data_IF_826278667233
#
_entry.id   IF_826278667233
#
_cell.length_a   1.000
_cell.length_b   1.000
_cell.length_c   1.000
_cell.angle_alpha   90.00
_cell.angle_beta   90.00
_cell.angle_gamma   90.00
#
_symmetry.space_group_name_H-M   'P 1'
#
loop_
_entity.id
_entity.type
_entity.pdbx_description
1 polymer ?
#
# COMPACT_ATOMS: atom_id res chain seq x y z
N UNK A 1 -28.74 8.42 4.89
CA UNK A 1 -28.38 7.74 5.96
C UNK A 1 -28.32 8.24 6.61
N UNK A 2 -29.00 8.91 7.85
CA UNK A 2 -28.79 9.76 9.22
C UNK A 2 -28.73 8.74 10.09
N UNK A 3 -27.55 9.56 11.13
CA UNK A 3 -27.31 8.35 11.98
C UNK A 3 -27.49 8.99 13.60
N UNK A 4 -28.14 8.72 14.24
CA UNK A 4 -28.92 9.09 15.57
C UNK A 4 -27.84 8.86 17.12
N UNK A 5 -28.21 9.55 17.99
CA UNK A 5 -27.43 8.78 18.68
C UNK A 5 -28.55 8.18 20.02
N UNK A 6 -27.83 7.42 21.19
CA UNK A 6 -28.82 6.35 21.84
C UNK A 6 -29.82 7.00 22.68
N UNK A 7 -29.80 8.63 22.10
CA UNK A 7 -30.86 9.71 23.22
C UNK A 7 -32.17 10.24 21.74
N UNK A 8 -31.42 10.19 20.71
CA UNK A 8 -32.73 10.29 19.31
C UNK A 8 -32.03 11.96 18.79
N UNK A 9 -31.10 12.16 19.02
CA UNK A 9 -30.93 13.32 18.80
C UNK A 9 -29.63 12.83 16.84
N UNK A 10 -29.83 13.66 16.59
CA UNK A 10 -29.15 13.58 14.87
C UNK A 10 -27.46 13.82 15.53
N UNK A 11 -26.89 13.38 14.34
CA UNK A 11 -25.24 13.56 14.58
C UNK A 11 -24.80 14.74 13.54
N UNK A 12 -25.05 15.87 14.29
CA UNK A 12 -24.41 17.04 12.98
C UNK A 12 -22.81 16.76 12.79
N UNK A 13 -21.90 16.10 11.91
CA UNK A 13 -20.98 16.16 11.82
C UNK A 13 -20.47 17.97 11.49
N UNK A 14 -19.87 18.41 12.06
CA UNK A 14 -19.10 19.74 11.85
C UNK A 14 -18.18 18.97 11.04
N UNK A 15 -17.98 19.70 9.52
CA UNK A 15 -17.22 19.91 9.03
C UNK A 15 -16.29 21.00 9.26
N UNK A 16 -15.22 21.14 9.83
CA UNK A 16 -14.38 22.81 10.52
C UNK A 16 -13.41 22.50 8.74
N UNK A 17 -14.43 23.62 7.79
CA UNK A 17 -13.80 24.31 7.22
C UNK A 17 -13.75 25.84 7.67
N UNK A 18 -12.71 25.96 8.25
CA UNK A 18 -12.64 27.42 8.36
C UNK A 18 -10.83 28.08 8.38
N UNK A 19 -10.00 28.22 8.14
CA UNK A 19 -9.06 28.85 8.31
C UNK A 19 -9.16 30.35 8.65
N UNK A 20 -8.41 30.50 10.15
CA UNK A 20 -7.89 31.86 10.57
C UNK A 20 -6.56 31.96 10.31
N UNK A 21 -6.36 33.02 9.58
CA UNK A 21 -5.07 33.63 9.95
C UNK A 21 -4.22 33.67 10.88
N UNK A 22 -3.44 32.98 11.47
CA UNK A 22 -2.72 33.17 12.19
C UNK A 22 -1.13 33.42 11.64
N UNK A 23 -1.04 35.10 11.78
CA UNK A 23 0.18 35.72 11.33
C UNK A 23 1.01 35.42 12.48
N UNK A 24 2.02 34.11 12.38
CA UNK A 24 3.20 33.79 12.81
C UNK A 24 4.42 34.43 12.07
N UNK A 25 4.93 35.42 11.94
CA UNK A 25 6.59 36.23 11.82
C UNK A 25 7.49 34.63 11.94
N UNK A 26 7.92 34.58 10.84
CA UNK A 26 9.41 33.67 11.39
C UNK A 26 9.87 32.64 12.06
N UNK A 27 9.27 31.37 11.03
CA UNK A 27 10.28 29.94 11.36
C UNK A 27 9.87 29.28 10.04
N UNK A 28 10.61 29.46 9.07
CA UNK A 28 10.91 28.63 7.65
C UNK A 28 10.81 27.32 8.24
N UNK A 29 9.85 26.53 8.72
CA UNK A 29 9.75 25.32 8.21
C UNK A 29 9.21 24.93 6.88
N UNK A 30 10.68 24.56 6.56
CA UNK A 30 10.74 23.31 5.22
C UNK A 30 9.88 22.36 5.85
N UNK A 31 9.16 22.87 4.62
CA UNK A 31 7.85 21.31 4.62
C UNK A 31 8.70 20.53 3.44
N UNK A 32 9.57 19.28 4.06
CA UNK A 32 10.02 18.59 3.52
C UNK A 32 8.65 17.72 2.86
N UNK A 33 8.22 17.92 1.83
CA UNK A 33 7.36 17.12 1.19
C UNK A 33 7.32 15.68 1.67
N UNK A 34 6.63 15.23 2.18
CA UNK A 34 6.45 13.69 2.83
C UNK A 34 5.89 13.24 1.64
N UNK A 35 6.61 12.23 0.51
CA UNK A 35 6.16 11.61 -0.76
C UNK A 35 6.24 10.13 0.09
N UNK A 36 4.87 9.69 0.26
CA UNK A 36 4.34 8.75 1.41
C UNK A 36 4.01 8.72 3.00
N UNK A 37 2.67 9.67 2.87
CA UNK A 37 1.96 9.38 4.10
C UNK A 37 1.20 7.93 4.13
N UNK A 38 1.97 6.78 5.44
CA UNK A 38 0.86 5.60 5.11
C UNK A 38 -0.42 6.79 6.22
N UNK A 39 -1.19 6.48 5.82
CA UNK A 39 -2.72 6.99 5.79
C UNK A 39 -3.26 6.65 7.55
N UNK A 40 -2.36 6.78 8.31
CA UNK A 40 -2.54 6.85 10.05
C UNK A 40 -1.96 8.24 10.28
N UNK A 41 -2.82 8.73 10.86
CA UNK A 41 -2.30 10.06 11.70
C UNK A 41 -1.86 10.10 12.72
N UNK A 42 -0.28 10.15 13.08
CA UNK A 42 0.67 9.65 14.61
C UNK A 42 0.63 11.41 14.97
N UNK A 43 -0.45 11.67 15.84
CA UNK A 43 -0.62 12.74 16.91
C UNK A 43 0.32 12.42 18.14
N UNK A 44 1.47 13.39 18.87
CA UNK A 44 2.02 13.36 20.19
C UNK A 44 2.21 11.83 20.52
N UNK A 45 2.85 10.79 19.73
CA UNK A 45 3.86 9.79 19.55
C UNK A 45 2.43 8.85 19.92
N UNK A 46 0.92 8.72 19.63
CA UNK A 46 -0.25 7.98 19.67
C UNK A 46 -0.77 7.78 18.19
N UNK A 47 -1.14 6.51 17.96
CA UNK A 47 -2.02 6.78 16.65
C UNK A 47 -3.22 7.42 16.50
N UNK A 48 -3.35 8.18 16.07
CA UNK A 48 -4.76 9.18 16.30
C UNK A 48 -6.06 7.74 16.26
N UNK A 49 -6.33 6.83 15.27
CA UNK A 49 -6.61 6.01 15.22
C UNK A 49 -7.30 4.54 15.87
N UNK A 50 -5.76 4.34 16.93
CA UNK A 50 -6.12 3.07 17.88
C UNK A 50 -6.17 3.58 19.28
N UNK A 51 -7.79 3.52 19.26
CA UNK A 51 -8.23 3.57 20.97
C UNK A 51 -7.60 2.68 21.81
N UNK A 52 -7.30 1.42 21.43
CA UNK A 52 -7.13 -0.38 22.32
C UNK A 52 -5.60 0.21 22.59
N UNK A 53 -5.02 0.28 23.97
CA UNK A 53 -3.85 0.44 24.49
C UNK A 53 -2.75 -0.44 23.98
N UNK A 54 -3.29 -2.40 23.65
CA UNK A 54 -2.50 -2.91 22.97
C UNK A 54 -2.63 -3.20 21.58
N UNK A 55 -2.86 -2.00 20.77
CA UNK A 55 -2.45 -1.56 19.60
C UNK A 55 -1.14 -0.18 19.48
N UNK A 56 -1.68 -0.11 20.25
CA UNK A 56 -0.63 1.68 20.43
C UNK A 56 0.90 1.13 20.10
N UNK A 57 1.35 -0.28 21.25
CA UNK A 57 3.04 -0.31 20.74
C UNK A 57 2.85 -1.20 19.49
N UNK A 58 4.00 -0.97 18.67
CA UNK A 58 3.95 -1.47 16.91
C UNK A 58 4.54 -3.28 16.95
N UNK A 59 5.11 -3.24 18.24
CA UNK A 59 5.27 -4.91 18.60
C UNK A 59 5.02 -5.48 19.14
N UNK A 60 3.96 -5.27 19.66
CA UNK A 60 2.38 -5.75 20.48
C UNK A 60 1.53 -6.06 19.33
N UNK A 61 1.19 -4.97 18.81
CA UNK A 61 0.41 -4.96 17.31
C UNK A 61 0.51 -6.37 16.45
N UNK A 62 1.49 -6.02 15.81
CA UNK A 62 1.97 -7.21 14.85
C UNK A 62 2.10 -9.02 15.84
N UNK A 63 2.41 -8.93 16.57
CA UNK A 63 2.35 -9.72 17.44
C UNK A 63 1.06 -10.70 18.02
N UNK A 64 0.37 -9.28 18.17
CA UNK A 64 -1.64 -9.79 17.87
C UNK A 64 -2.01 -10.41 16.63
N UNK A 65 -1.69 -9.91 15.53
CA UNK A 65 -2.21 -9.92 14.28
C UNK A 65 -1.53 -10.87 13.45
N UNK A 66 -0.16 -11.52 13.76
CA UNK A 66 0.16 -12.89 13.42
C UNK A 66 -0.15 -14.05 14.33
N UNK A 67 -0.67 -13.45 15.75
CA UNK A 67 -1.53 -14.64 16.55
C UNK A 67 -2.87 -15.26 15.71
N UNK A 68 -3.42 -14.16 15.59
CA UNK A 68 -4.79 -14.81 15.13
C UNK A 68 -5.22 -14.76 13.86
N UNK A 69 -3.87 -14.25 12.71
CA UNK A 69 -3.85 -15.29 11.09
C UNK A 69 -3.32 -16.64 11.70
N UNK A 70 -3.00 -16.57 12.55
CA UNK A 70 -2.09 -18.51 12.69
C UNK A 70 -3.33 -19.53 13.91
N UNK A 71 -3.90 -18.55 14.50
CA UNK A 71 -4.62 -19.29 15.55
C UNK A 71 -6.17 -19.07 15.41
N UNK A 72 -6.77 -18.30 14.89
CA UNK A 72 -7.93 -18.55 14.69
C UNK A 72 -7.98 -18.66 13.21
N UNK A 73 -9.47 -20.08 13.10
CA UNK A 73 -9.70 -20.58 11.77
C UNK A 73 -10.46 -19.56 11.09
N UNK A 74 -11.45 -18.76 11.55
CA UNK A 74 -12.22 -18.03 10.96
C UNK A 74 -11.57 -17.07 10.22
N UNK A 75 -10.34 -16.41 10.91
CA UNK A 75 -9.42 -15.08 10.42
C UNK A 75 -8.61 -15.98 9.13
N UNK A 76 -8.14 -16.77 9.23
CA UNK A 76 -7.35 -17.34 8.68
C UNK A 76 -8.39 -17.94 7.22
N UNK A 77 -9.59 -18.19 7.40
CA UNK A 77 -10.38 -18.41 6.28
C UNK A 77 -10.62 -17.60 5.82
N UNK A 78 -11.27 -16.30 6.33
CA UNK A 78 -11.12 -14.83 5.61
C UNK A 78 -9.93 -14.45 5.05
N UNK A 79 -8.75 -14.28 5.52
CA UNK A 79 -7.83 -13.97 4.71
C UNK A 79 -7.44 -14.75 3.55
N UNK A 80 -7.33 -16.44 3.35
CA UNK A 80 -7.41 -16.96 2.31
C UNK A 80 -8.46 -16.61 0.74
N UNK A 81 -9.75 -16.46 1.94
CA UNK A 81 -11.00 -16.48 0.62
C UNK A 81 -10.43 -14.77 -0.09
N UNK A 82 -10.10 -13.93 0.53
CA UNK A 82 -9.16 -12.40 0.03
C UNK A 82 -8.28 -12.64 -1.00
N UNK A 83 -7.39 -13.70 -0.14
CA UNK A 83 -6.06 -13.30 -0.92
C UNK A 83 -5.97 -14.09 -2.32
N UNK A 84 -6.55 -15.42 -2.12
CA UNK A 84 -6.06 -16.11 -2.95
C UNK A 84 -6.96 -15.96 -4.45
N UNK A 85 -7.86 -14.94 -5.06
CA UNK A 85 -8.65 -14.57 -6.01
C UNK A 85 -7.72 -13.63 -6.62
N UNK A 86 -6.63 -12.60 -5.71
CA UNK A 86 -6.09 -11.50 -6.32
C UNK A 86 -4.74 -12.23 -6.59
N UNK A 87 -4.31 -13.72 -5.84
CA UNK A 87 -3.03 -14.64 -6.10
C UNK A 87 -3.59 -15.18 -7.96
N UNK A 88 -4.84 -15.82 -7.35
CA UNK A 88 -5.28 -16.66 -9.08
C UNK A 88 -5.87 -15.78 -10.26
N UNK A 89 -5.68 -14.10 -10.07
CA UNK A 89 -6.06 -13.34 -11.12
C UNK A 89 -5.17 -13.45 -12.37
N UNK A 90 -5.87 -13.31 -13.24
CA UNK A 90 -4.74 -13.49 -14.74
C UNK A 90 -4.30 -11.74 -14.62
N UNK A 91 -3.06 -11.59 -14.43
CA UNK A 91 -2.21 -10.52 -14.28
C UNK A 91 -1.99 -10.19 -15.65
N UNK A 92 -1.98 -9.14 -16.21
CA UNK A 92 -1.37 -8.58 -18.05
C UNK A 92 -0.70 -7.16 -17.62
N UNK A 93 0.19 -6.79 -18.11
CA UNK A 93 0.22 -5.35 -18.48
C UNK A 93 0.02 -4.99 -19.76
N UNK A 94 -1.17 -3.93 -20.06
CA UNK A 94 -1.35 -2.94 -21.19
C UNK A 94 -0.96 -1.89 -20.77
N UNK A 95 -1.02 -1.18 -22.58
CA UNK A 95 -1.22 0.34 -22.11
C UNK A 95 -2.76 0.76 -22.53
N UNK A 96 -2.96 2.20 -21.52
CA UNK A 96 -4.31 2.29 -21.33
C UNK A 96 -4.81 2.80 -22.79
N UNK A 97 -3.88 3.69 -23.77
CA UNK A 97 -4.81 3.30 -25.17
C UNK A 97 -4.14 3.03 -25.55
N UNK A 98 -4.97 1.67 -26.45
CA UNK A 98 -4.36 0.57 -27.47
C UNK A 98 -4.96 1.10 -28.43
N UNK A 99 -5.50 2.31 -29.25
CA UNK A 99 -5.71 2.85 -30.58
C UNK A 99 -4.54 3.10 -31.75
N UNK A 100 -3.30 3.16 -31.02
CA UNK A 100 -2.25 3.45 -31.90
C UNK A 100 -0.47 3.01 -30.88
N UNK A 101 -0.49 1.75 -31.11
CA UNK A 101 0.70 1.48 -30.61
C UNK A 101 1.78 1.39 -31.40
N UNK A 102 2.85 1.74 -31.25
CA UNK A 102 3.93 2.09 -31.50
C UNK A 102 4.66 0.64 -31.82
N UNK A 103 5.56 0.55 -32.82
CA UNK A 103 6.40 -0.62 -32.69
C UNK A 103 7.53 -0.80 -31.26
N UNK A 104 8.26 0.54 -31.19
CA UNK A 104 8.84 0.82 -29.65
C UNK A 104 7.77 0.70 -28.60
N UNK A 105 6.92 1.21 -28.37
CA UNK A 105 6.31 0.61 -27.62
C UNK A 105 5.76 -0.70 -27.26
N UNK A 106 5.70 -1.41 -27.91
CA UNK A 106 5.59 -2.97 -28.37
C UNK A 106 6.83 -3.72 -27.37
N UNK A 107 7.60 -3.01 -27.94
CA UNK A 107 9.24 -3.59 -27.16
C UNK A 107 9.14 -2.89 -25.76
N UNK A 108 9.07 -1.96 -25.73
CA UNK A 108 9.21 -1.16 -24.06
C UNK A 108 7.64 -1.71 -23.27
N UNK A 109 6.53 -2.22 -24.01
CA UNK A 109 5.81 -3.42 -22.80
C UNK A 109 6.67 -4.93 -22.90
N UNK A 110 6.73 -5.30 -23.71
CA UNK A 110 7.62 -6.66 -23.96
C UNK A 110 9.00 -6.69 -22.55
N UNK A 111 9.72 -5.60 -22.88
CA UNK A 111 10.38 -4.75 -21.60
C UNK A 111 10.05 -5.01 -20.33
N UNK A 112 9.19 -4.64 -20.02
CA UNK A 112 8.33 -4.50 -18.62
C UNK A 112 7.86 -5.65 -18.58
N UNK A 113 7.11 -6.41 -18.80
CA UNK A 113 6.75 -7.49 -18.80
C UNK A 113 7.90 -8.51 -18.48
N UNK A 114 8.88 -8.86 -19.52
CA UNK A 114 9.99 -9.29 -18.83
C UNK A 114 10.80 -9.20 -17.16
N UNK A 115 10.35 -7.66 -16.56
CA UNK A 115 10.93 -7.39 -15.43
C UNK A 115 10.69 -7.35 -14.97
N UNK A 116 9.21 -7.42 -14.72
CA UNK A 116 7.76 -7.61 -13.85
C UNK A 116 7.67 -8.93 -13.65
N UNK A 117 7.15 -9.80 -14.49
CA UNK A 117 6.99 -11.08 -14.39
C UNK A 117 8.32 -12.35 -14.48
N UNK A 118 9.12 -12.13 -15.13
CA UNK A 118 9.99 -13.18 -15.10
C UNK A 118 11.54 -12.61 -14.02
N UNK A 119 12.23 -11.41 -14.46
CA UNK A 119 13.21 -10.69 -13.53
C UNK A 119 12.76 -10.86 -12.04
N UNK A 120 11.96 -9.95 -11.59
CA UNK A 120 11.22 -9.92 -10.53
C UNK A 120 10.87 -10.62 -9.57
N UNK A 121 9.97 -11.78 -10.81
CA UNK A 121 9.27 -13.03 -10.30
C UNK A 121 7.92 -12.61 -9.26
N UNK A 122 7.21 -11.54 -10.19
CA UNK A 122 6.36 -11.02 -9.57
C UNK A 122 5.25 -11.75 -8.78
N UNK A 123 4.73 -12.67 -9.63
CA UNK A 123 3.57 -13.87 -9.45
C UNK A 123 4.54 -14.83 -8.78
N UNK A 124 5.10 -15.39 -8.49
CA UNK A 124 5.81 -16.63 -7.61
C UNK A 124 6.31 -15.87 -6.12
N UNK A 125 6.83 -14.98 -5.79
CA UNK A 125 7.51 -14.11 -4.93
C UNK A 125 7.07 -12.89 -4.72
N UNK A 126 7.25 -11.76 -5.79
CA UNK A 126 6.74 -10.68 -5.15
C UNK A 126 5.33 -10.15 -4.89
N UNK A 127 4.77 -10.58 -5.30
CA UNK A 127 3.14 -10.76 -4.79
C UNK A 127 3.19 -11.15 -3.77
N UNK A 128 3.20 -12.45 -3.36
CA UNK A 128 3.40 -13.25 -2.03
C UNK A 128 3.91 -11.87 -0.46
N UNK A 129 5.07 -11.26 -0.96
CA UNK A 129 6.01 -10.50 -0.04
C UNK A 129 4.37 -9.01 -0.16
N UNK A 130 4.05 -8.36 -1.01
CA UNK A 130 3.14 -7.28 -1.13
C UNK A 130 1.78 -7.33 -0.35
N UNK A 131 1.10 -8.87 -0.40
CA UNK A 131 0.35 -9.45 0.46
C UNK A 131 0.54 -9.29 1.82
N UNK A 132 1.47 -9.20 2.28
CA UNK A 132 1.79 -9.31 3.72
C UNK A 132 0.71 -8.26 4.48
N UNK A 133 0.73 -7.00 3.64
CA UNK A 133 0.00 -5.73 4.33
C UNK A 133 -1.41 -6.58 4.70
N UNK A 134 -2.04 -6.92 4.09
CA UNK A 134 -3.24 -7.99 4.56
C UNK A 134 -3.61 -8.20 5.59
N UNK A 135 -2.67 -8.49 6.75
CA UNK A 135 -2.00 -8.93 8.01
C UNK A 135 -1.74 -8.05 8.81
N UNK A 136 -0.82 -6.97 8.18
CA UNK A 136 -0.18 -6.28 9.27
C UNK A 136 -0.55 -4.49 9.05
N UNK A 137 -1.67 -4.31 7.96
CA UNK A 137 -1.79 -2.87 7.49
C UNK A 137 -0.98 -2.12 6.62
N UNK A 138 0.20 -2.99 6.37
CA UNK A 138 1.83 -1.91 5.56
C UNK A 138 2.17 -3.12 5.34
N UNK A 139 2.88 -2.57 4.64
CA UNK A 139 4.40 -3.24 3.16
C UNK A 139 4.94 -2.51 2.72
N UNK A 140 6.55 -2.69 3.27
CA UNK A 140 7.48 -1.45 2.69
C UNK A 140 8.57 -2.14 1.73
N UNK A 141 8.97 -1.51 0.19
CA UNK A 141 9.71 -2.61 -0.39
C UNK A 141 10.66 -1.29 -0.77
N UNK A 142 12.09 -1.22 -0.73
CA UNK A 142 13.07 -0.83 -1.09
C UNK A 142 12.95 -1.00 -3.00
N UNK A 143 13.34 0.54 -3.60
CA UNK A 143 13.56 -0.41 -5.01
C UNK A 143 15.22 -0.42 -5.09
N UNK A 144 15.61 -1.98 -5.71
CA UNK A 144 16.85 -1.60 -6.02
C UNK A 144 17.19 -1.83 -7.44
N UNK A 145 18.09 -1.34 -8.07
CA UNK A 145 18.20 -1.38 -9.29
C UNK A 145 19.48 -1.85 -9.48
N UNK A 146 19.72 -3.05 -10.26
CA UNK A 146 20.44 -3.84 -10.67
C UNK A 146 21.32 -3.54 -12.43
N UNK A 147 22.05 -3.49 -12.65
CA UNK A 147 23.00 -3.96 -13.77
C UNK A 147 22.93 -5.20 -14.56
N UNK A 148 22.45 -5.71 -15.80
CA UNK A 148 22.39 -7.28 -15.53
C UNK A 148 22.14 -7.31 -17.60
N UNK A 149 22.79 -7.99 -18.05
CA UNK A 149 22.93 -8.56 -19.60
C UNK A 149 22.12 -9.82 -20.00
N UNK A 150 21.01 -9.40 -20.43
CA UNK A 150 20.43 -10.82 -21.23
C UNK A 150 20.43 -10.70 -22.51
N UNK A 151 19.71 -12.44 -23.11
CA UNK A 151 19.97 -12.76 -24.39
C UNK A 151 18.84 -11.88 -25.10
N UNK A 152 17.94 -11.47 -24.76
CA UNK A 152 16.81 -11.46 -25.47
C UNK A 152 16.91 -9.39 -25.33
N UNK A 153 16.92 -8.55 -24.14
CA UNK A 153 17.39 -7.50 -24.36
C UNK A 153 18.57 -6.77 -24.21
N UNK A 154 19.52 -7.16 -23.84
CA UNK A 154 21.04 -7.12 -24.20
C UNK A 154 21.67 -6.69 -22.74
N UNK A 155 21.94 -5.21 -22.58
CA UNK A 155 22.19 -4.40 -21.53
C UNK A 155 21.13 -4.05 -21.00
N UNK A 156 20.44 -4.46 -19.96
CA UNK A 156 19.34 -3.47 -19.34
C UNK A 156 19.68 -3.51 -17.73
N UNK A 157 18.70 -2.42 -17.37
CA UNK A 157 18.69 -2.11 -16.32
C UNK A 157 17.40 -2.55 -15.31
N UNK A 158 17.20 -3.65 -14.16
CA UNK A 158 16.15 -4.58 -13.87
C UNK A 158 16.24 -4.16 -12.25
N UNK A 159 14.49 -4.51 -11.68
CA UNK A 159 14.79 -4.11 -10.44
C UNK A 159 14.41 -5.15 -9.54
N UNK A 160 15.15 -5.54 -8.43
CA UNK A 160 15.24 -6.54 -7.60
C UNK A 160 14.66 -5.74 -5.97
#
# INVERSE_FOLDING_TARGET
>A
MAIFDTNGNEFQVKTSQKSEHINNNGLDTHMSKVIGGIGTDIAENFYDEDFLSLFNDFESRADQFEKMSRSDPVIKGLLRATINPIISASWNINFEDSENITDEQKKQLDYIRFVIFDDLKFLDKKLFEILTFFKQGWSIFEKVFIHQKTKEFGDIISIR
#
